data_IF_047491747145
#
_entry.id   IF_047491747145
#
_cell.length_a   1.000
_cell.length_b   1.000
_cell.length_c   1.000
_cell.angle_alpha   90.00
_cell.angle_beta   90.00
_cell.angle_gamma   90.00
#
_symmetry.space_group_name_H-M   'P 1'
#
loop_
_entity.id
_entity.type
_entity.pdbx_description
1 polymer ?
#
# COMPACT_ATOMS: atom_id res chain seq x y z
N UNK A 1 9.41 7.66 -60.22
CA UNK A 1 9.27 8.39 -59.24
C UNK A 1 8.95 7.71 -57.91
N UNK A 2 7.88 6.56 -58.84
CA UNK A 2 6.97 5.57 -57.70
C UNK A 2 7.96 4.81 -56.55
N UNK A 3 9.35 4.31 -56.99
CA UNK A 3 10.34 3.24 -56.30
C UNK A 3 10.49 3.99 -55.07
N UNK A 4 10.68 5.45 -55.41
CA UNK A 4 11.75 6.42 -53.88
C UNK A 4 10.53 6.71 -52.99
N UNK A 5 9.05 7.24 -53.52
CA UNK A 5 8.14 7.50 -52.36
C UNK A 5 8.04 6.39 -51.51
N UNK A 6 7.58 4.92 -52.15
CA UNK A 6 7.33 3.89 -51.79
C UNK A 6 8.67 3.36 -50.39
N UNK A 7 9.68 3.24 -51.03
CA UNK A 7 11.25 3.50 -49.87
C UNK A 7 10.92 4.56 -48.74
N UNK A 8 10.62 5.87 -49.06
CA UNK A 8 10.26 6.36 -47.11
C UNK A 8 9.50 5.97 -46.84
N UNK A 9 8.08 5.17 -47.19
CA UNK A 9 6.94 5.24 -46.62
C UNK A 9 7.13 4.18 -45.51
N UNK A 10 7.81 3.03 -46.46
CA UNK A 10 8.50 2.08 -45.86
C UNK A 10 9.80 2.13 -44.46
N UNK A 11 10.49 3.28 -44.79
CA UNK A 11 11.09 3.59 -43.39
C UNK A 11 10.53 4.33 -42.58
N UNK A 12 9.62 5.13 -42.76
CA UNK A 12 8.63 5.98 -41.76
C UNK A 12 7.46 4.77 -41.36
N UNK A 13 7.37 4.14 -41.69
CA UNK A 13 6.47 2.55 -40.91
C UNK A 13 7.61 2.05 -40.16
N UNK A 14 9.07 1.58 -40.43
CA UNK A 14 9.71 1.15 -39.51
C UNK A 14 10.33 2.27 -38.31
N UNK A 15 10.17 2.98 -38.33
CA UNK A 15 10.62 4.25 -37.58
C UNK A 15 9.34 4.23 -36.83
N UNK A 16 8.35 4.44 -37.34
CA UNK A 16 6.83 4.00 -36.38
C UNK A 16 7.27 2.94 -35.37
N UNK A 17 7.21 1.83 -35.65
CA UNK A 17 7.46 0.11 -35.77
C UNK A 17 8.47 0.38 -34.20
N UNK A 18 9.28 0.82 -34.45
CA UNK A 18 10.26 1.15 -33.66
C UNK A 18 10.07 2.02 -32.55
N UNK A 19 9.51 2.96 -33.10
CA UNK A 19 9.01 3.78 -31.61
C UNK A 19 8.14 3.41 -30.77
N UNK A 20 7.09 2.49 -30.88
CA UNK A 20 5.91 1.97 -30.90
C UNK A 20 6.41 0.85 -29.52
N UNK A 21 7.38 -0.06 -30.36
CA UNK A 21 7.96 -1.03 -29.56
C UNK A 21 9.03 -0.65 -28.59
N UNK A 22 9.65 0.12 -28.66
CA UNK A 22 10.79 0.71 -27.57
C UNK A 22 9.99 1.55 -26.58
N UNK A 23 8.41 2.25 -26.54
CA UNK A 23 7.63 2.19 -25.64
C UNK A 23 7.41 1.45 -25.15
N UNK A 24 6.45 0.18 -25.60
CA UNK A 24 5.82 -0.94 -25.00
C UNK A 24 7.31 -1.35 -24.09
N UNK A 25 8.33 -1.21 -24.66
CA UNK A 25 9.54 -2.21 -23.68
C UNK A 25 9.47 -0.82 -22.08
N UNK A 26 9.75 -0.39 -22.80
CA UNK A 26 9.75 1.12 -21.17
C UNK A 26 8.64 0.65 -20.73
N UNK A 27 7.70 1.17 -20.90
CA UNK A 27 6.34 1.14 -19.96
C UNK A 27 5.99 -0.20 -19.72
N UNK A 28 5.89 -1.40 -20.46
CA UNK A 28 5.48 -2.36 -20.00
C UNK A 28 6.42 -3.30 -19.76
N UNK A 29 7.29 -3.50 -19.80
CA UNK A 29 8.58 -4.04 -19.55
C UNK A 29 9.31 -4.13 -18.68
N UNK A 30 10.14 -2.71 -19.00
CA UNK A 30 10.89 -2.39 -18.00
C UNK A 30 10.22 -1.43 -16.31
N UNK A 31 8.94 -0.99 -17.04
CA UNK A 31 8.29 -0.35 -15.99
C UNK A 31 8.53 1.36 -15.77
N UNK A 32 9.42 1.61 -15.97
CA UNK A 32 10.26 2.82 -16.30
C UNK A 32 9.14 4.11 -16.12
N UNK A 33 8.46 4.35 -14.93
CA UNK A 33 7.54 5.55 -14.38
C UNK A 33 6.95 5.42 -13.61
N UNK A 34 6.81 6.63 -12.88
CA UNK A 34 6.70 7.17 -11.69
C UNK A 34 5.22 6.84 -11.22
N UNK A 35 4.66 6.02 -10.27
CA UNK A 35 3.42 6.09 -9.83
C UNK A 35 3.57 7.21 -8.50
N UNK A 36 2.43 7.60 -8.38
CA UNK A 36 1.41 8.26 -7.22
C UNK A 36 0.46 7.96 -6.76
N UNK A 37 0.75 7.86 -5.26
CA UNK A 37 0.06 6.38 -4.48
C UNK A 37 -0.53 6.73 -3.57
N UNK A 38 -1.92 6.94 -2.95
CA UNK A 38 -2.28 6.76 -1.58
C UNK A 38 -1.82 5.66 -0.57
N UNK A 39 -1.30 5.60 0.69
CA UNK A 39 -0.51 4.56 0.91
C UNK A 39 -1.19 4.57 2.89
N UNK A 40 -1.75 3.72 3.51
CA UNK A 40 -2.26 4.03 4.89
C UNK A 40 -1.01 4.51 5.88
N UNK A 41 -1.76 5.09 6.77
CA UNK A 41 -0.92 6.56 7.74
C UNK A 41 -1.05 6.08 8.99
N UNK A 42 -0.40 5.75 9.77
CA UNK A 42 -0.67 6.00 11.40
C UNK A 42 -0.94 7.12 11.97
N UNK A 43 -2.13 7.78 12.21
CA UNK A 43 -1.93 9.15 12.87
C UNK A 43 -1.64 9.55 14.43
N UNK A 44 -2.00 8.38 14.86
CA UNK A 44 -0.96 8.07 16.45
C UNK A 44 1.05 8.18 16.34
N UNK A 45 1.53 8.27 15.24
CA UNK A 45 2.63 7.97 14.88
C UNK A 45 3.13 9.11 14.36
N UNK A 46 2.45 9.40 12.62
CA UNK A 46 2.56 10.29 11.62
C UNK A 46 1.81 11.19 11.57
N UNK A 47 1.93 12.33 10.88
CA UNK A 47 0.98 13.49 10.02
C UNK A 47 0.29 12.83 8.98
N UNK A 48 -0.97 12.65 8.68
CA UNK A 48 -1.54 11.89 8.03
C UNK A 48 -2.64 13.10 7.44
N UNK A 49 -3.33 12.52 6.12
CA UNK A 49 -3.94 13.25 4.97
C UNK A 49 -5.12 12.71 5.63
N UNK A 50 -6.46 13.85 6.05
CA UNK A 50 -7.71 13.07 6.27
C UNK A 50 -8.31 13.50 5.35
N UNK A 51 -9.17 12.56 4.96
CA UNK A 51 -10.14 12.19 3.99
C UNK A 51 -11.77 12.01 4.86
N UNK A 52 -12.52 13.01 4.88
CA UNK A 52 -13.75 12.38 5.91
C UNK A 52 -15.06 12.39 4.35
N UNK A 53 -15.59 11.20 3.95
CA UNK A 53 -17.16 11.30 3.63
C UNK A 53 -18.15 12.10 3.99
N UNK A 54 -18.26 13.00 2.37
CA UNK A 54 -19.24 14.09 2.74
C UNK A 54 -20.56 13.40 2.06
N UNK A 55 -21.93 12.69 3.22
CA UNK A 55 -22.76 12.63 2.66
C UNK A 55 -23.26 13.62 1.18
N UNK A 56 -23.54 14.73 1.18
CA UNK A 56 -24.04 15.45 0.58
C UNK A 56 -23.62 15.35 -1.01
N UNK A 57 -22.18 14.71 -1.41
CA UNK A 57 -21.70 14.70 -2.49
C UNK A 57 -21.74 12.57 -2.81
N UNK A 58 -21.25 11.85 -1.50
CA UNK A 58 -21.31 10.50 -1.78
C UNK A 58 -22.35 9.64 -0.43
N UNK A 59 -21.89 8.44 -0.81
CA UNK A 59 -22.86 7.47 -0.38
C UNK A 59 -21.83 6.83 1.13
N UNK A 60 -21.92 7.79 1.93
CA UNK A 60 -21.45 7.74 3.81
C UNK A 60 -22.12 6.47 4.49
N UNK A 61 -21.83 5.53 5.03
CA UNK A 61 -21.94 4.14 5.95
C UNK A 61 -22.56 5.07 7.19
N UNK A 62 -22.21 6.31 7.87
CA UNK A 62 -22.89 6.80 8.89
C UNK A 62 -22.29 6.60 10.09
N UNK A 63 -21.16 6.25 9.72
CA UNK A 63 -20.38 5.92 11.18
C UNK A 63 -19.00 6.36 10.90
N UNK A 64 -18.64 7.21 11.52
CA UNK A 64 -17.06 8.08 11.41
C UNK A 64 -15.90 7.40 11.29
N UNK A 65 -16.02 6.30 12.15
CA UNK A 65 -14.84 5.70 12.25
C UNK A 65 -14.52 4.89 10.37
N UNK A 66 -15.66 4.78 9.62
CA UNK A 66 -15.90 3.78 8.35
C UNK A 66 -15.43 5.49 7.36
N UNK A 67 -16.34 6.29 8.03
CA UNK A 67 -16.54 7.14 6.71
C UNK A 67 -15.09 8.43 6.52
N UNK A 68 -13.95 8.02 7.96
CA UNK A 68 -12.99 9.06 8.03
C UNK A 68 -11.49 7.61 7.51
N UNK A 69 -10.84 8.72 6.43
CA UNK A 69 -9.48 7.60 6.40
C UNK A 69 -8.37 8.72 6.51
N UNK A 70 -7.21 8.06 6.51
CA UNK A 70 -5.96 8.66 7.15
C UNK A 70 -5.14 7.99 6.12
N UNK A 71 -4.41 8.71 5.39
CA UNK A 71 -3.54 8.46 4.43
C UNK A 71 -2.23 8.66 4.08
N UNK A 72 -1.27 8.81 3.62
CA UNK A 72 0.22 9.51 3.26
C UNK A 72 0.18 9.18 1.60
N UNK A 73 1.23 10.00 1.09
CA UNK A 73 1.03 10.07 -0.46
C UNK A 73 2.66 9.06 -0.73
N UNK A 74 2.44 8.41 -1.82
CA UNK A 74 3.65 8.16 -1.81
C UNK A 74 4.32 7.69 -3.51
N UNK A 75 5.48 8.36 -3.94
CA UNK A 75 5.70 8.62 -4.69
C UNK A 75 7.00 7.94 -5.46
N UNK A 76 6.87 6.76 -6.02
CA UNK A 76 7.87 5.21 -6.21
C UNK A 76 7.50 5.02 -7.53
N UNK A 77 9.50 4.47 -7.85
CA UNK A 77 9.52 4.10 -9.20
C UNK A 77 8.78 2.84 -9.78
N UNK A 78 7.99 2.20 -10.70
CA UNK A 78 7.24 1.26 -10.90
C UNK A 78 8.33 0.07 -11.16
N UNK A 79 9.32 0.12 -11.39
CA UNK A 79 10.43 -0.63 -11.38
C UNK A 79 10.54 -1.89 -9.92
N UNK A 80 10.10 -0.59 -9.05
CA UNK A 80 10.77 -1.36 -7.86
C UNK A 80 9.65 -1.82 -6.76
N UNK A 81 8.46 -1.78 -7.31
CA UNK A 81 7.41 -2.47 -7.25
C UNK A 81 7.18 -3.67 -7.22
N UNK A 82 7.08 -4.29 -6.24
CA UNK A 82 7.04 -5.72 -6.05
C UNK A 82 5.32 -6.30 -7.10
N UNK A 83 5.83 -7.32 -7.82
CA UNK A 83 4.85 -7.63 -8.74
C UNK A 83 3.65 -8.36 -7.58
N UNK A 84 2.25 -8.41 -6.90
CA UNK A 84 1.23 -9.23 -6.55
C UNK A 84 1.23 -10.28 -7.15
N UNK A 85 1.02 -11.45 -6.56
CA UNK A 85 1.11 -13.07 -6.98
C UNK A 85 -1.01 -12.96 -7.36
N UNK A 86 -1.24 -13.38 -7.86
CA UNK A 86 -3.01 -12.80 -8.14
C UNK A 86 -3.49 -14.69 -7.77
N UNK A 87 -2.59 -15.41 -6.97
CA UNK A 87 -2.95 -16.95 -6.23
C UNK A 87 -2.72 -16.53 -4.97
N UNK A 88 -2.39 -15.61 -4.48
CA UNK A 88 -1.84 -15.21 -3.03
C UNK A 88 -3.02 -14.32 -2.95
N UNK A 89 -3.71 -14.11 -1.73
CA UNK A 89 -4.68 -13.62 -0.80
C UNK A 89 -3.74 -11.88 -0.60
N UNK A 90 -2.78 -11.94 -0.51
CA UNK A 90 -1.66 -10.70 0.08
C UNK A 90 -1.11 -10.45 -0.70
N UNK A 91 -1.07 -8.72 -0.32
CA UNK A 91 0.34 -8.38 -1.26
C UNK A 91 1.21 -7.17 -0.63
N UNK A 92 2.48 -7.10 -1.06
CA UNK A 92 3.29 -6.81 -0.34
C UNK A 92 3.21 -5.11 -0.33
N UNK A 93 2.59 -4.35 1.07
CA UNK A 93 2.19 -2.87 1.20
C UNK A 93 3.57 -1.99 0.49
N UNK A 94 3.08 -1.17 -0.37
CA UNK A 94 3.84 0.06 -1.20
C UNK A 94 4.70 0.64 -0.21
N UNK A 95 5.76 0.79 0.44
CA UNK A 95 6.44 1.15 1.33
C UNK A 95 8.00 1.66 0.57
N UNK A 96 8.78 3.02 0.69
CA UNK A 96 10.12 2.93 0.47
C UNK A 96 11.05 2.09 1.50
N UNK A 97 12.05 1.63 0.52
CA UNK A 97 13.29 1.09 1.52
C UNK A 97 13.72 2.45 1.58
N UNK A 98 14.88 1.55 2.94
CA UNK A 98 15.95 2.67 3.69
C UNK A 98 16.76 3.43 2.56
N UNK A 99 16.88 4.11 1.96
CA UNK A 99 17.71 4.72 0.84
C UNK A 99 17.38 4.41 -0.87
N UNK A 100 16.06 4.32 -1.00
CA UNK A 100 15.71 3.26 -2.32
C UNK A 100 15.75 4.91 -2.87
N UNK A 101 16.30 4.89 -4.69
CA UNK A 101 16.38 6.04 -4.90
C UNK A 101 14.93 6.06 -6.06
N UNK A 102 13.83 7.23 -6.38
CA UNK A 102 13.08 7.32 -6.66
C UNK A 102 11.89 7.09 -6.05
N UNK A 103 11.64 7.07 -4.49
CA UNK A 103 10.78 6.58 -3.09
C UNK A 103 10.83 7.70 -2.41
N UNK A 104 9.51 8.40 -2.82
CA UNK A 104 9.17 9.47 -1.70
C UNK A 104 7.92 8.99 -0.87
N UNK A 105 8.24 9.46 0.30
CA UNK A 105 6.79 9.84 0.83
C UNK A 105 6.75 10.74 1.43
N UNK A 106 5.36 11.57 1.15
CA UNK A 106 4.69 12.46 1.62
C UNK A 106 3.99 12.58 3.14
N UNK A 107 4.47 13.23 4.00
CA UNK A 107 3.44 13.23 4.86
C UNK A 107 2.76 14.52 4.73
N UNK A 108 1.63 15.00 5.31
CA UNK A 108 0.69 15.89 5.31
C UNK A 108 1.37 17.02 6.03
N UNK A 109 1.45 18.27 5.26
CA UNK A 109 1.52 19.74 5.57
C UNK A 109 0.28 20.03 4.79
N UNK A 110 0.64 21.77 5.50
CA UNK A 110 -0.67 22.94 5.07
C UNK A 110 -0.93 22.63 3.77
N UNK A 111 0.64 22.84 2.77
CA UNK A 111 0.40 23.07 1.48
C UNK A 111 0.01 22.10 0.59
N UNK A 112 0.22 20.76 0.68
CA UNK A 112 0.13 20.05 0.71
C UNK A 112 -1.28 19.33 0.78
N UNK A 113 -1.77 19.34 1.68
CA UNK A 113 -3.19 18.96 1.86
C UNK A 113 -3.95 20.46 1.05
N UNK A 114 -3.28 21.89 0.81
CA UNK A 114 -4.60 22.84 0.09
C UNK A 114 -4.25 22.60 -1.53
N UNK A 115 -3.10 21.41 -2.00
CA UNK A 115 -3.08 21.18 -3.10
C UNK A 115 -3.84 19.23 -3.69
N UNK A 116 -4.35 18.79 -2.23
CA UNK A 116 -5.39 17.77 -2.27
C UNK A 116 -6.54 18.32 -2.55
N UNK A 117 -7.13 19.07 -2.14
CA UNK A 117 -8.32 19.71 -2.33
C UNK A 117 -9.25 20.08 -1.19
N UNK A 118 -10.35 20.83 -0.97
CA UNK A 118 -11.36 21.39 -0.21
C UNK A 118 -11.46 20.30 0.93
N UNK A 119 -11.63 20.37 2.22
CA UNK A 119 -12.18 19.36 2.92
C UNK A 119 -10.82 18.31 3.27
N UNK A 120 -9.51 18.89 2.58
CA UNK A 120 -8.42 17.36 3.36
C UNK A 120 -7.57 18.30 4.32
N UNK A 121 -7.45 17.48 5.53
CA UNK A 121 -6.68 18.61 6.86
C UNK A 121 -6.04 17.52 7.03
N UNK A 122 -4.83 17.94 7.90
CA UNK A 122 -3.81 17.00 8.28
C UNK A 122 -3.75 16.36 9.86
N UNK A 123 -3.82 15.60 10.16
CA UNK A 123 -3.74 14.79 11.55
C UNK A 123 -2.22 15.39 12.11
N UNK A 124 -2.66 15.34 13.70
CA UNK A 124 -1.64 15.43 14.42
C UNK A 124 -1.89 14.44 15.73
N UNK A 125 -0.33 13.86 15.62
CA UNK A 125 -0.42 12.91 16.64
C UNK A 125 -0.01 13.12 17.83
N UNK A 126 -0.22 13.82 18.28
CA UNK A 126 0.02 15.04 19.76
C UNK A 126 -1.94 14.13 20.14
N UNK A 127 -2.54 14.64 19.40
CA UNK A 127 -4.26 14.46 19.81
C UNK A 127 -4.39 13.03 20.02
N UNK A 128 -3.78 12.10 19.65
CA UNK A 128 -3.71 10.22 19.85
C UNK A 128 -3.12 10.06 21.24
N UNK A 129 -2.19 10.87 21.46
CA UNK A 129 -1.18 10.63 22.75
C UNK A 129 -2.10 10.55 23.97
N UNK A 130 -2.80 11.37 24.19
CA UNK A 130 -3.79 11.90 25.34
C UNK A 130 -4.87 10.96 25.75
N UNK A 131 -5.14 10.17 25.13
CA UNK A 131 -6.16 9.29 25.76
C UNK A 131 -5.47 8.18 26.81
N UNK A 132 -4.60 7.52 26.29
CA UNK A 132 -3.72 6.20 26.93
C UNK A 132 -3.57 7.13 28.69
N UNK A 133 -3.98 7.86 29.06
CA UNK A 133 -3.54 8.10 30.50
C UNK A 133 -4.57 8.50 31.28
N UNK A 134 -5.79 8.40 30.82
CA UNK A 134 -7.02 8.59 32.04
C UNK A 134 -7.75 7.75 32.65
N UNK A 135 -7.71 6.11 32.11
CA UNK A 135 -7.95 4.73 32.97
C UNK A 135 -7.32 3.52 33.61
N UNK A 136 -5.95 4.45 34.36
CA UNK A 136 -4.85 3.73 34.73
C UNK A 136 -4.88 4.18 35.88
N UNK A 137 -5.58 4.84 36.84
CA UNK A 137 -4.91 5.36 38.31
C UNK A 137 -6.54 4.87 39.54
N UNK A 138 -6.27 3.35 39.32
CA UNK A 138 -7.04 2.79 40.23
C UNK A 138 -6.16 2.08 41.23
N UNK A 139 -5.42 2.88 42.51
CA UNK A 139 -4.75 2.42 43.50
C UNK A 139 -4.01 0.87 43.72
N UNK A 140 -2.58 0.83 43.62
CA UNK A 140 -2.02 -0.05 44.23
C UNK A 140 -1.57 0.55 45.09
N UNK A 141 -2.15 -0.43 46.42
CA UNK A 141 -1.99 -0.54 47.84
C UNK A 141 -0.77 -1.68 48.02
N UNK A 142 -0.06 -0.76 48.11
CA UNK A 142 1.13 -1.75 49.28
C UNK A 142 0.46 -2.36 50.31
N UNK A 143 0.93 -4.06 50.13
CA UNK A 143 0.72 -4.54 52.09
C UNK A 143 1.76 -5.50 51.53
N UNK A 144 2.89 -5.35 52.89
CA UNK A 144 4.08 -5.76 52.81
C UNK A 144 3.69 -7.46 53.92
N UNK A 145 3.68 -8.59 53.35
CA UNK A 145 3.86 -9.77 54.27
C UNK A 145 5.12 -10.63 53.71
N UNK A 146 5.62 -10.69 54.44
CA UNK A 146 6.97 -12.00 54.54
C UNK A 146 6.32 -13.19 54.27
N UNK A 147 7.32 -14.18 53.45
CA UNK A 147 7.01 -15.75 53.83
C UNK A 147 7.95 -16.48 52.22
N UNK A 148 9.26 -16.65 53.50
CA UNK A 148 10.04 -18.02 52.66
C UNK A 148 9.57 -19.08 52.25
N UNK A 149 9.93 -19.72 51.04
CA UNK A 149 10.57 -20.71 51.07
C UNK A 149 10.97 -20.92 49.80
N UNK A 150 11.85 -21.49 49.64
CA UNK A 150 13.08 -22.34 49.32
C UNK A 150 12.98 -23.18 48.15
N UNK A 151 13.33 -23.40 46.73
CA UNK A 151 12.88 -25.09 46.07
C UNK A 151 13.36 -25.00 45.08
N UNK A 152 14.50 -24.88 44.25
CA UNK A 152 15.52 -26.03 43.58
C UNK A 152 14.76 -26.15 42.17
N UNK A 153 15.82 -25.91 41.22
CA UNK A 153 15.92 -26.91 40.22
C UNK A 153 15.25 -26.99 38.80
N UNK A 154 15.19 -27.68 37.71
CA UNK A 154 16.41 -27.80 36.62
C UNK A 154 16.19 -28.23 35.09
N UNK A 155 16.79 -27.71 34.15
CA UNK A 155 16.79 -28.63 33.07
C UNK A 155 15.52 -28.37 32.05
N UNK A 156 16.09 -27.74 30.46
CA UNK A 156 16.06 -28.58 29.31
C UNK A 156 15.01 -29.34 28.29
N UNK A 157 14.59 -29.58 27.67
CA UNK A 157 15.03 -29.49 26.29
C UNK A 157 14.54 -29.69 25.51
N UNK A 158 14.72 -29.57 23.97
CA UNK A 158 14.32 -30.33 22.91
C UNK A 158 12.56 -30.40 22.36
N UNK A 159 12.18 -30.40 21.17
CA UNK A 159 12.70 -30.30 20.06
C UNK A 159 11.37 -31.42 18.94
N UNK A 160 11.50 -30.92 17.95
CA UNK A 160 10.91 -31.54 16.30
C UNK A 160 9.70 -31.15 16.17
N UNK A 161 9.84 -30.91 14.58
CA UNK A 161 8.96 -30.86 13.55
C UNK A 161 8.05 -31.81 12.99
N UNK A 162 7.00 -32.48 12.27
CA UNK A 162 6.63 -33.20 11.41
C UNK A 162 5.43 -32.99 10.47
N UNK A 163 5.67 -32.64 8.64
CA UNK A 163 5.67 -32.58 7.89
C UNK A 163 3.82 -33.46 7.78
N UNK A 164 3.07 -33.15 6.88
CA UNK A 164 2.55 -33.79 6.22
C UNK A 164 1.65 -33.52 4.79
N UNK A 165 2.15 -33.96 3.68
CA UNK A 165 2.23 -33.82 2.38
C UNK A 165 0.51 -33.85 1.88
N UNK A 166 -0.08 -33.50 1.18
CA UNK A 166 -1.79 -34.24 0.63
C UNK A 166 -2.08 -33.19 -0.53
N UNK A 167 -1.39 -33.85 -1.68
CA UNK A 167 -2.21 -33.94 -3.40
C UNK A 167 -3.20 -33.76 -3.34
N UNK A 168 -4.06 -32.99 -4.08
CA UNK A 168 -4.51 -33.74 -5.52
C UNK A 168 -5.20 -32.14 -6.35
N UNK A 169 -4.23 -32.42 -7.55
CA UNK A 169 -5.37 -32.08 -8.80
C UNK A 169 -6.40 -31.17 -9.40
N UNK A 170 -7.04 -30.61 -10.42
CA UNK A 170 -7.37 -29.13 -10.98
C UNK A 170 -9.18 -29.13 -11.60
N UNK A 171 -9.58 -28.17 -11.24
CA UNK A 171 -10.74 -28.12 -11.41
C UNK A 171 -10.87 -26.74 -12.92
N UNK A 172 -10.93 -27.72 -13.89
CA UNK A 172 -11.50 -27.14 -15.02
C UNK A 172 -12.50 -25.95 -14.95
N UNK A 173 -12.64 -24.91 -15.44
CA UNK A 173 -13.98 -23.62 -15.19
C UNK A 173 -13.81 -22.79 -16.36
N UNK A 174 -14.40 -22.64 -17.34
CA UNK A 174 -14.82 -21.84 -18.35
C UNK A 174 -15.84 -21.18 -18.67
N UNK A 175 -15.78 -19.79 -17.96
CA UNK A 175 -16.90 -18.80 -18.71
C UNK A 175 -16.44 -17.59 -18.52
N UNK A 176 -16.39 -17.27 -19.80
CA UNK A 176 -17.24 -16.23 -20.97
C UNK A 176 -17.40 -14.85 -20.01
N UNK A 177 -17.63 -13.56 -20.85
CA UNK A 177 -18.20 -12.70 -21.03
C UNK A 177 -17.65 -11.62 -19.67
N UNK A 178 -18.00 -10.38 -19.94
CA UNK A 178 -17.93 -9.27 -21.14
C UNK A 178 -16.85 -8.20 -21.17
N UNK A 179 -17.10 -7.73 -22.68
CA UNK A 179 -17.01 -6.89 -23.31
C UNK A 179 -17.04 -5.45 -22.26
N UNK A 180 -16.75 -4.33 -22.10
CA UNK A 180 -17.45 -3.01 -21.79
C UNK A 180 -16.70 -1.72 -22.53
N UNK A 181 -17.12 -0.85 -22.98
CA UNK A 181 -16.36 -0.18 -23.72
C UNK A 181 -15.60 1.16 -23.34
N UNK A 182 -14.78 1.46 -23.01
CA UNK A 182 -14.34 3.02 -22.68
C UNK A 182 -14.48 3.93 -24.10
N UNK A 183 -15.29 4.87 -23.49
CA UNK A 183 -15.34 6.33 -23.82
C UNK A 183 -14.52 7.16 -23.77
N UNK A 184 -13.92 7.81 -24.67
CA UNK A 184 -13.17 8.81 -24.77
C UNK A 184 -13.56 10.43 -24.96
#
# INVERSE_FOLDING_TARGET
MKKKANFIFLLLIIIFAVSVFYAFLKFFVFRDYMIYAQTECDPSLESCFIYTCDPATEECTGDPEEDTWYYNLITKNAQNIAVCDPSAEECEELSCAPGEIGCEVAFCDEELAAEQGEGVTCSNPADFQEEETEEGAEETEMTEEEGETDGSADESEESVPEESEGSSEPGEGASSGEESPVML
#
